data_IF_403775105438
#
_entry.id   IF_403775105438
#
_cell.length_a   1.000
_cell.length_b   1.000
_cell.length_c   1.000
_cell.angle_alpha   90.00
_cell.angle_beta   90.00
_cell.angle_gamma   90.00
#
_symmetry.space_group_name_H-M   'P 1'
#
loop_
_entity.id
_entity.type
_entity.pdbx_description
1 polymer ?
#
# COMPACT_ATOMS: atom_id res chain seq x y z
N UNK A 1 -15.21 -3.90 -20.79
CA UNK A 1 -15.37 -4.27 -19.67
C UNK A 1 -13.97 -4.07 -19.16
N UNK A 2 -13.52 -3.81 -18.05
CA UNK A 2 -12.21 -3.19 -17.80
C UNK A 2 -11.32 -4.93 -17.06
N UNK A 3 -9.87 -4.45 -17.31
CA UNK A 3 -8.97 -5.72 -16.66
C UNK A 3 -8.09 -5.36 -15.81
N UNK A 4 -8.30 -6.13 -14.55
CA UNK A 4 -7.41 -6.22 -13.66
C UNK A 4 -6.23 -6.85 -13.42
N UNK A 5 -5.09 -6.36 -13.14
CA UNK A 5 -3.86 -6.75 -12.77
C UNK A 5 -3.98 -7.05 -10.85
N UNK A 6 -3.33 -8.30 -10.55
CA UNK A 6 -3.09 -8.23 -9.30
C UNK A 6 -1.66 -8.90 -9.07
N UNK A 7 -0.89 -8.14 -8.30
CA UNK A 7 0.81 -8.28 -7.74
C UNK A 7 0.62 -9.23 -6.66
N UNK A 8 0.62 -10.50 -6.14
CA UNK A 8 0.83 -10.73 -5.06
C UNK A 8 2.16 -10.89 -4.60
N UNK A 9 2.49 -10.53 -3.61
CA UNK A 9 3.96 -10.43 -2.96
C UNK A 9 4.08 -11.55 -1.37
N UNK A 10 5.08 -12.16 -0.74
CA UNK A 10 4.76 -12.24 0.61
C UNK A 10 5.75 -13.75 0.39
N UNK A 11 5.59 -14.73 1.03
CA UNK A 11 5.80 -15.95 1.76
C UNK A 11 4.19 -16.99 1.39
N UNK A 12 4.75 -18.12 1.00
CA UNK A 12 3.67 -19.35 0.02
C UNK A 12 2.88 -20.12 1.51
N UNK A 13 3.87 -19.71 2.53
CA UNK A 13 3.32 -20.80 3.66
C UNK A 13 2.07 -20.30 4.83
N UNK A 14 1.44 -18.97 4.75
CA UNK A 14 0.41 -18.77 4.56
C UNK A 14 -0.73 -18.67 3.88
N UNK A 15 -0.25 -19.34 2.58
CA UNK A 15 -1.53 -19.22 1.76
C UNK A 15 -2.50 -20.78 1.72
N UNK A 16 -1.82 -21.62 2.63
CA UNK A 16 -2.69 -23.24 2.61
C UNK A 16 -3.28 -23.00 4.09
N UNK A 17 -3.02 -22.08 5.25
CA UNK A 17 -3.39 -22.22 6.50
C UNK A 17 -4.29 -21.05 6.31
N UNK A 18 -5.99 -21.49 5.63
CA UNK A 18 -7.09 -20.67 5.98
C UNK A 18 -7.50 -19.08 4.83
N UNK A 19 -6.39 -18.95 4.89
CA UNK A 19 -6.26 -17.88 4.24
C UNK A 19 -7.28 -17.53 2.49
N UNK A 20 -7.15 -18.44 1.96
CA UNK A 20 -7.99 -18.52 1.23
C UNK A 20 -9.08 -18.39 0.50
N UNK A 21 -10.02 -18.36 1.37
CA UNK A 21 -11.54 -17.75 1.48
C UNK A 21 -11.23 -16.52 1.20
N UNK A 22 -10.71 -15.41 1.64
CA UNK A 22 -10.26 -14.25 0.99
C UNK A 22 -10.30 -14.01 0.03
N UNK A 23 -9.37 -13.94 -0.46
CA UNK A 23 -8.94 -14.28 -1.81
C UNK A 23 -9.65 -14.52 -2.88
N UNK A 24 -10.39 -15.58 -2.92
CA UNK A 24 -11.46 -15.99 -3.44
C UNK A 24 -12.37 -15.17 -3.58
N UNK A 25 -13.07 -14.68 -2.51
CA UNK A 25 -13.68 -13.96 -2.32
C UNK A 25 -13.55 -12.60 -3.04
N UNK A 26 -12.60 -12.06 -2.88
CA UNK A 26 -12.23 -10.75 -3.92
C UNK A 26 -11.98 -11.17 -5.68
N UNK A 27 -11.84 -12.28 -5.43
CA UNK A 27 -11.63 -12.86 -6.75
C UNK A 27 -13.09 -13.35 -7.77
N UNK A 28 -14.13 -13.28 -6.86
CA UNK A 28 -15.75 -13.59 -7.21
C UNK A 28 -15.88 -12.51 -7.45
N UNK A 29 -15.70 -11.49 -6.19
CA UNK A 29 -16.31 -10.03 -6.89
C UNK A 29 -15.65 -9.40 -7.84
N UNK A 30 -14.44 -9.05 -8.10
CA UNK A 30 -13.88 -8.99 -9.19
C UNK A 30 -14.41 -9.18 -10.77
N UNK A 31 -14.77 -10.70 -10.97
CA UNK A 31 -15.48 -11.27 -12.02
C UNK A 31 -16.86 -10.69 -12.28
N UNK A 32 -17.18 -9.88 -11.30
CA UNK A 32 -18.16 -8.86 -11.63
C UNK A 32 -17.99 -7.97 -12.41
N UNK A 33 -17.08 -7.35 -12.16
CA UNK A 33 -16.15 -6.22 -12.72
C UNK A 33 -15.57 -6.28 -14.02
N UNK A 34 -14.29 -6.97 -13.94
CA UNK A 34 -13.44 -7.23 -14.53
C UNK A 34 -13.61 -7.98 -15.67
N UNK A 35 -13.67 -7.93 -17.41
CA UNK A 35 -13.54 -9.58 -18.27
C UNK A 35 -12.33 -10.23 -17.97
N UNK A 36 -11.50 -9.50 -17.79
CA UNK A 36 -9.91 -10.58 -17.50
C UNK A 36 -9.53 -10.29 -16.40
N UNK A 37 -8.97 -11.49 -15.63
CA UNK A 37 -8.23 -10.95 -14.28
C UNK A 37 -6.49 -11.67 -14.46
N UNK A 38 -5.53 -11.04 -14.35
CA UNK A 38 -4.54 -11.39 -14.85
C UNK A 38 -3.33 -11.48 -12.96
N UNK A 39 -3.09 -12.96 -12.68
CA UNK A 39 -2.50 -12.75 -11.37
C UNK A 39 -0.75 -13.10 -11.23
N UNK A 40 -0.23 -11.90 -11.01
CA UNK A 40 1.68 -12.15 -10.96
C UNK A 40 1.69 -12.62 -9.63
N UNK A 41 2.34 -13.55 -9.13
CA UNK A 41 2.90 -14.35 -7.92
C UNK A 41 4.15 -13.93 -7.79
N UNK A 42 4.81 -13.22 -7.23
CA UNK A 42 6.21 -12.99 -6.36
C UNK A 42 6.66 -13.62 -5.21
N UNK A 43 6.51 -14.69 -5.24
CA UNK A 43 6.52 -15.24 -3.60
C UNK A 43 8.21 -16.14 -3.36
N UNK A 44 8.17 -16.17 -2.19
CA UNK A 44 9.68 -16.79 -1.51
C UNK A 44 8.98 -18.10 -1.10
N UNK A 45 9.21 -19.47 -1.99
CA UNK A 45 8.33 -20.83 -1.74
C UNK A 45 9.23 -21.02 -0.24
N UNK A 46 8.51 -22.13 0.36
CA UNK A 46 8.87 -22.90 1.51
C UNK A 46 9.77 -24.21 1.20
N UNK A 47 8.91 -24.67 -0.20
CA UNK A 47 9.36 -25.83 -0.90
C UNK A 47 9.09 -25.70 -2.14
N UNK A 48 10.29 -26.82 -2.82
CA UNK A 48 9.64 -26.66 -4.71
C UNK A 48 8.25 -26.55 -4.59
N UNK A 49 7.79 -27.97 -3.88
CA UNK A 49 6.50 -28.07 -4.36
C UNK A 49 5.05 -26.71 -4.11
N UNK A 50 5.30 -25.96 -3.69
CA UNK A 50 4.56 -24.62 -3.33
C UNK A 50 3.91 -23.68 -4.62
N UNK A 51 4.93 -24.05 -5.65
CA UNK A 51 4.69 -23.32 -6.53
C UNK A 51 3.81 -24.25 -7.38
N UNK A 52 4.36 -25.49 -7.59
CA UNK A 52 3.69 -26.29 -8.48
C UNK A 52 2.07 -26.49 -8.11
N UNK A 53 1.52 -26.25 -6.84
CA UNK A 53 0.22 -26.33 -5.68
C UNK A 53 0.08 -24.69 -6.17
N UNK A 54 0.38 -23.76 -6.19
CA UNK A 54 -0.49 -22.66 -6.00
C UNK A 54 -0.84 -22.45 -8.02
N UNK A 55 -0.22 -23.14 -8.94
CA UNK A 55 -0.41 -22.78 -10.22
C UNK A 55 -1.62 -24.30 -10.06
N UNK A 56 -1.62 -25.12 -9.43
CA UNK A 56 -2.74 -25.92 -9.75
C UNK A 56 -4.03 -25.21 -9.23
N UNK A 57 -3.61 -24.39 -7.77
CA UNK A 57 -4.40 -23.84 -7.48
C UNK A 57 -5.33 -22.66 -8.37
N UNK A 58 -4.96 -21.94 -8.97
CA UNK A 58 -5.06 -20.85 -9.78
C UNK A 58 -5.61 -21.52 -11.16
N UNK A 59 -5.09 -22.12 -11.31
CA UNK A 59 -5.85 -23.32 -12.98
C UNK A 59 -6.71 -23.59 -12.82
N UNK A 60 -7.05 -24.00 -11.39
CA UNK A 60 -8.86 -24.53 -10.61
C UNK A 60 -9.44 -24.19 -10.83
N UNK A 61 -9.23 -22.40 -11.16
CA UNK A 61 -9.83 -21.26 -10.42
C UNK A 61 -10.37 -20.28 -11.91
N UNK A 62 -9.88 -20.85 -12.89
CA UNK A 62 -9.83 -20.33 -14.11
C UNK A 62 -9.19 -19.26 -14.11
N UNK A 63 -8.14 -18.88 -13.23
CA UNK A 63 -7.44 -17.37 -13.42
C UNK A 63 -5.95 -17.43 -13.93
N UNK A 64 -5.65 -16.64 -15.16
CA UNK A 64 -4.55 -16.76 -15.72
C UNK A 64 -3.30 -15.75 -14.81
N UNK A 65 -2.85 -16.69 -14.98
CA UNK A 65 -1.44 -16.09 -13.89
C UNK A 65 -0.16 -16.64 -14.05
N UNK A 66 0.76 -15.80 -13.39
CA UNK A 66 2.76 -16.20 -13.58
C UNK A 66 3.01 -15.95 -12.09
N UNK A 67 3.60 -17.34 -12.03
CA UNK A 67 4.42 -17.11 -10.53
C UNK A 67 5.63 -17.23 -10.78
N UNK A 68 6.41 -16.41 -10.33
CA UNK A 68 7.79 -15.93 -10.25
C UNK A 68 8.50 -16.50 -8.52
N UNK A 69 9.22 -17.48 -8.64
CA UNK A 69 10.24 -18.15 -7.31
C UNK A 69 10.89 -17.05 -7.27
N UNK A 70 10.99 -16.21 -6.01
CA UNK A 70 11.94 -14.96 -5.71
C UNK A 70 13.20 -15.52 -5.03
N UNK A 71 13.38 -16.76 -4.74
CA UNK A 71 14.85 -16.56 -4.35
C UNK A 71 15.54 -16.59 -5.44
N UNK A 72 15.77 -16.89 -6.84
CA UNK A 72 16.55 -16.61 -7.41
C UNK A 72 16.40 -15.28 -8.21
N UNK A 73 16.25 -14.46 -7.20
CA UNK A 73 16.12 -12.79 -7.58
C UNK A 73 17.05 -12.18 -6.36
N UNK A 74 17.19 -13.19 -5.04
CA UNK A 74 17.66 -12.97 -3.98
C UNK A 74 18.96 -11.88 -3.96
N UNK A 75 19.93 -12.27 -4.73
CA UNK A 75 21.48 -11.80 -5.67
C UNK A 75 21.64 -9.98 -5.66
N UNK A 76 19.99 -10.00 -6.72
CA UNK A 76 19.79 -8.54 -7.24
C UNK A 76 18.90 -7.88 -5.68
N UNK A 77 18.38 -8.34 -4.71
CA UNK A 77 18.21 -7.44 -3.87
C UNK A 77 19.62 -7.49 -3.06
N UNK A 78 19.84 -8.42 -2.66
CA UNK A 78 21.05 -7.69 -1.52
C UNK A 78 22.00 -6.77 -2.28
N UNK A 79 22.65 -7.12 -3.65
CA UNK A 79 23.33 -5.57 -4.29
C UNK A 79 22.61 -4.54 -4.31
N UNK A 80 21.13 -4.33 -4.21
CA UNK A 80 20.35 -3.16 -4.32
C UNK A 80 20.58 -2.53 -2.79
N UNK A 81 20.34 -3.12 -2.10
CA UNK A 81 20.44 -3.06 -0.41
C UNK A 81 21.77 -2.15 -0.37
N UNK A 82 22.70 -3.24 -0.37
CA UNK A 82 24.36 -2.53 -0.02
C UNK A 82 24.56 -1.08 -0.92
N UNK A 83 24.18 -1.24 -2.28
CA UNK A 83 24.13 0.18 -2.98
C UNK A 83 23.07 1.33 -2.59
N UNK A 84 22.18 1.09 -1.69
CA UNK A 84 21.23 2.04 -1.16
C UNK A 84 22.13 2.09 0.19
N UNK A 85 22.44 1.45 1.28
CA UNK A 85 22.97 1.51 2.47
C UNK A 85 24.58 2.52 2.43
N UNK A 86 25.14 2.65 1.47
CA UNK A 86 26.15 3.35 1.06
C UNK A 86 26.48 3.95 0.42
N UNK A 87 24.85 4.56 -0.02
CA UNK A 87 24.46 5.96 -0.97
C UNK A 87 25.10 7.31 0.14
N UNK A 88 25.51 8.13 0.01
CA UNK A 88 25.50 9.61 0.51
C UNK A 88 24.47 9.82 1.43
N UNK A 89 23.43 9.84 0.39
CA UNK A 89 22.07 10.53 0.77
C UNK A 89 21.15 9.76 2.19
N UNK A 90 21.89 8.33 2.13
CA UNK A 90 21.45 7.28 3.59
C UNK A 90 21.75 7.97 4.91
N UNK A 91 23.46 8.64 4.65
CA UNK A 91 23.73 9.47 5.83
C UNK A 91 23.56 10.91 6.45
N UNK A 92 22.73 11.46 4.85
CA UNK A 92 21.91 12.73 5.49
C UNK A 92 20.99 12.80 5.79
N UNK A 93 20.33 11.77 5.88
CA UNK A 93 18.69 11.01 6.11
C UNK A 93 19.33 10.77 7.84
N UNK A 94 20.31 10.25 8.38
CA UNK A 94 20.43 9.29 9.62
C UNK A 94 20.73 10.44 10.31
N UNK A 95 21.54 11.57 9.89
CA UNK A 95 21.85 13.01 10.47
C UNK A 95 21.25 13.94 10.70
N UNK A 96 19.79 13.99 10.30
CA UNK A 96 18.78 14.17 9.79
C UNK A 96 17.47 13.83 10.96
N UNK A 97 17.54 12.30 11.30
CA UNK A 97 16.80 12.06 12.20
C UNK A 97 17.27 11.70 13.26
N UNK A 98 18.82 12.18 13.79
CA UNK A 98 19.08 12.23 14.97
C UNK A 98 18.73 13.28 15.17
N UNK A 99 19.11 14.69 14.48
CA UNK A 99 18.70 15.74 15.00
C UNK A 99 17.53 16.34 15.36
N UNK A 100 16.24 15.33 14.82
CA UNK A 100 15.12 15.52 14.95
C UNK A 100 14.55 15.94 16.49
N UNK A 101 13.85 17.17 17.10
CA UNK A 101 13.74 17.02 18.31
C UNK A 101 12.53 16.19 19.41
N UNK A 102 12.08 15.82 18.58
CA UNK A 102 11.27 14.62 18.62
C UNK A 102 11.47 13.15 19.28
N UNK A 103 11.09 12.71 20.12
CA UNK A 103 11.25 11.10 21.17
C UNK A 103 10.94 10.18 20.02
N UNK A 104 10.70 10.41 18.61
CA UNK A 104 10.52 8.96 17.94
C UNK A 104 11.75 8.37 17.83
N UNK A 105 13.03 8.78 18.04
CA UNK A 105 14.67 8.39 17.67
C UNK A 105 14.90 7.04 18.70
N UNK A 106 14.05 7.35 19.69
CA UNK A 106 14.50 6.66 21.08
C UNK A 106 14.06 5.12 20.43
N UNK A 107 12.96 4.57 19.39
CA UNK A 107 12.54 3.25 19.18
C UNK A 107 14.02 2.62 18.02
N UNK A 108 14.19 3.56 17.69
CA UNK A 108 15.51 3.02 16.68
C UNK A 108 16.96 3.39 17.08
N UNK A 109 18.03 2.15 17.39
CA UNK A 109 19.23 2.20 17.98
C UNK A 109 20.45 2.12 16.73
N UNK A 110 19.77 1.34 15.83
CA UNK A 110 20.60 1.58 14.57
C UNK A 110 19.86 1.87 12.94
N UNK A 111 19.44 2.79 12.74
CA UNK A 111 18.34 3.15 11.15
C UNK A 111 19.18 2.09 10.19
N UNK A 112 20.18 1.67 9.92
CA UNK A 112 21.14 0.90 9.13
C UNK A 112 20.42 -0.73 9.13
N UNK A 113 19.88 -1.35 10.67
CA UNK A 113 19.97 -2.24 10.35
C UNK A 113 17.79 -2.74 10.32
N UNK A 114 16.95 -2.01 10.53
CA UNK A 114 15.79 -1.41 10.09
C UNK A 114 15.48 -1.81 8.59
N UNK A 115 16.59 -1.26 8.00
CA UNK A 115 16.59 -0.76 6.45
C UNK A 115 17.16 -2.66 5.92
N UNK A 116 16.55 -3.71 6.69
CA UNK A 116 17.40 -5.04 6.07
C UNK A 116 15.78 -5.91 6.45
N UNK A 117 15.20 -5.30 6.61
CA UNK A 117 13.24 -6.10 6.90
C UNK A 117 12.64 -6.72 6.04
N UNK A 118 11.63 -7.58 5.74
CA UNK A 118 10.87 -8.36 5.35
C UNK A 118 9.57 -6.69 4.33
N UNK A 119 9.76 -5.29 4.39
CA UNK A 119 9.07 -4.49 3.84
C UNK A 119 9.58 -4.24 2.36
N UNK A 120 11.24 -4.44 2.53
CA UNK A 120 11.96 -4.16 1.39
C UNK A 120 12.28 -5.51 0.33
N UNK A 121 12.12 -6.00 1.15
CA UNK A 121 11.61 -7.66 0.15
C UNK A 121 9.96 -7.77 -0.58
N UNK A 122 9.64 -7.03 0.14
CA UNK A 122 8.05 -7.20 -0.21
C UNK A 122 8.07 -5.88 -1.50
N UNK A 123 9.03 -4.54 -1.73
CA UNK A 123 8.83 -3.73 -2.33
C UNK A 123 9.55 -4.37 -3.56
N UNK A 124 10.85 -5.16 -3.71
CA UNK A 124 11.29 -5.98 -4.24
C UNK A 124 10.39 -6.70 -5.47
N UNK A 125 9.86 -7.35 -4.58
CA UNK A 125 8.89 -7.84 -5.45
C UNK A 125 7.71 -7.52 -6.04
N UNK A 126 7.17 -6.01 -5.57
CA UNK A 126 6.80 -5.39 -5.93
C UNK A 126 7.10 -5.33 -7.32
N UNK A 127 8.10 -4.51 -7.20
CA UNK A 127 9.52 -3.91 -8.62
C UNK A 127 9.50 -5.50 -9.94
N UNK A 128 9.17 -6.58 -9.09
CA UNK A 128 9.57 -7.71 -9.97
C UNK A 128 8.44 -7.74 -10.63
N UNK A 129 6.97 -7.80 -10.43
CA UNK A 129 5.80 -8.19 -10.16
C UNK A 129 5.02 -7.29 -11.63
N UNK A 130 5.82 -5.59 -10.75
CA UNK A 130 5.56 -4.94 -11.83
C UNK A 130 6.16 -4.74 -13.21
N UNK A 131 7.46 -5.06 -13.41
CA UNK A 131 8.58 -5.56 -14.81
C UNK A 131 7.51 -6.16 -15.54
N UNK A 132 7.56 -7.27 -14.81
CA UNK A 132 6.56 -8.80 -15.25
C UNK A 132 5.57 -8.40 -16.09
N UNK A 133 4.73 -7.57 -15.60
CA UNK A 133 3.34 -7.06 -16.01
C UNK A 133 3.65 -6.09 -17.06
N UNK A 134 4.84 -5.18 -17.19
CA UNK A 134 4.73 -4.52 -18.39
C UNK A 134 4.97 -5.22 -19.49
N UNK A 135 6.22 -6.10 -19.02
CA UNK A 135 6.46 -7.23 -20.10
C UNK A 135 5.70 -7.93 -20.88
N UNK A 136 4.32 -8.19 -19.83
CA UNK A 136 2.77 -9.31 -20.35
C UNK A 136 2.19 -7.79 -21.18
N UNK A 137 1.84 -6.85 -20.85
CA UNK A 137 1.00 -5.97 -21.84
C UNK A 137 1.94 -5.67 -22.75
N UNK A 138 3.17 -5.37 -23.06
CA UNK A 138 3.87 -5.28 -24.25
C UNK A 138 3.65 -6.60 -25.11
N UNK A 139 3.81 -7.90 -24.52
CA UNK A 139 4.02 -9.11 -25.36
C UNK A 139 1.96 -9.58 -26.15
N UNK A 140 1.21 -8.88 -24.96
CA UNK A 140 -0.23 -9.87 -25.18
C UNK A 140 -1.28 -8.82 -25.45
N UNK A 141 -0.54 -7.50 -25.78
CA UNK A 141 -1.09 -6.11 -25.90
C UNK A 141 -3.01 -6.15 -25.74
N UNK A 142 -2.37 -6.38 -24.07
CA UNK A 142 -3.56 -6.26 -23.07
C UNK A 142 -3.45 -5.11 -22.13
N UNK A 143 -4.54 -4.26 -22.06
CA UNK A 143 -4.08 -3.14 -21.15
C UNK A 143 -5.30 -3.44 -20.50
N UNK A 144 -4.20 -3.00 -18.78
CA UNK A 144 -5.25 -3.42 -17.73
C UNK A 144 -5.76 -1.99 -17.10
N UNK A 145 -6.73 -1.62 -16.32
CA UNK A 145 -7.71 -0.74 -16.01
C UNK A 145 -6.90 -0.32 -14.61
N UNK A 146 -7.03 -1.38 -13.55
CA UNK A 146 -6.60 -1.08 -12.21
C UNK A 146 -5.22 -2.23 -12.50
N UNK A 147 -4.83 -1.89 -11.25
CA UNK A 147 -3.22 -2.70 -11.10
C UNK A 147 -3.66 -2.55 -9.35
N UNK A 148 -3.78 -3.64 -8.67
CA UNK A 148 -4.06 -4.32 -7.16
C UNK A 148 -2.28 -4.78 -6.88
N UNK A 149 -1.96 -4.51 -5.48
CA UNK A 149 -0.58 -5.47 -4.73
C UNK A 149 -1.64 -5.97 -3.81
N UNK A 150 -1.19 -7.19 -3.52
CA UNK A 150 -1.95 -8.27 -2.20
C UNK A 150 -0.90 -9.00 -1.57
N UNK A 151 -1.46 -9.88 -0.59
CA UNK A 151 -0.57 -10.53 0.07
C UNK A 151 -1.86 -11.71 0.10
N UNK A 152 -1.34 -12.95 0.19
CA UNK A 152 -2.27 -14.10 0.15
C UNK A 152 -2.97 -14.09 2.01
N UNK A 153 -2.37 -13.50 2.65
CA UNK A 153 -2.66 -13.47 4.34
C UNK A 153 -3.36 -12.25 4.58
N UNK A 154 -3.76 -11.44 3.89
CA UNK A 154 -4.30 -10.12 3.92
C UNK A 154 -5.98 -10.47 4.35
N UNK A 155 -6.54 -9.93 5.48
CA UNK A 155 -8.05 -9.69 5.40
C UNK A 155 -8.63 -8.49 4.78
N UNK A 156 -9.41 -9.21 3.68
CA UNK A 156 -9.77 -7.77 3.16
C UNK A 156 -11.22 -7.67 3.74
N UNK A 157 -11.46 -5.96 3.84
CA UNK A 157 -13.27 -5.95 4.06
C UNK A 157 -13.82 -7.00 3.07
N UNK A 158 -15.19 -7.10 3.96
CA UNK A 158 -16.19 -8.03 3.43
C UNK A 158 -16.51 -8.06 1.95
N UNK A 159 -16.80 -6.71 1.46
CA UNK A 159 -17.01 -6.43 0.19
C UNK A 159 -16.30 -5.45 -1.12
N UNK A 160 -15.22 -5.97 -0.37
CA UNK A 160 -13.75 -5.70 -1.16
C UNK A 160 -13.32 -5.98 -2.97
N UNK A 161 -13.40 -5.26 -3.40
CA UNK A 161 -13.11 -5.22 -5.44
C UNK A 161 -12.44 -4.10 -5.38
N UNK A 162 -10.92 -4.09 -5.65
CA UNK A 162 -10.06 -3.12 -6.46
C UNK A 162 -10.83 -2.72 -7.68
N UNK A 163 -11.79 -1.84 -7.38
CA UNK A 163 -12.19 -0.76 -8.61
C UNK A 163 -12.78 0.22 -8.09
N UNK A 164 -12.33 1.60 -9.21
CA UNK A 164 -12.12 3.19 -9.36
C UNK A 164 -13.30 3.64 -9.63
N UNK A 165 -14.46 3.50 -9.43
CA UNK A 165 -15.55 4.02 -10.10
C UNK A 165 -15.46 5.48 -9.86
N UNK A 166 -15.74 6.47 -10.84
CA UNK A 166 -15.63 7.97 -11.50
C UNK A 166 -17.01 8.27 -10.15
N UNK A 167 -16.16 9.27 -9.32
CA UNK A 167 -17.73 9.67 -8.02
C UNK A 167 -17.33 11.09 -8.54
N UNK A 168 -18.75 11.69 -8.47
CA UNK A 168 -18.64 13.46 -8.32
C UNK A 168 -18.27 14.11 -7.11
N UNK A 169 -18.51 12.92 -5.82
CA UNK A 169 -17.98 13.43 -4.51
C UNK A 169 -16.81 13.46 -3.75
N UNK A 170 -15.94 13.96 -3.32
CA UNK A 170 -15.09 13.35 -2.88
C UNK A 170 -15.11 12.88 -1.33
N UNK A 171 -15.62 12.77 -0.69
CA UNK A 171 -16.24 12.10 0.10
C UNK A 171 -16.34 10.67 -0.42
N UNK A 172 -16.89 10.16 -1.31
CA UNK A 172 -16.89 8.90 -1.94
C UNK A 172 -15.94 8.71 -2.98
N UNK A 173 -15.48 9.56 -3.16
CA UNK A 173 -13.86 9.12 -3.86
C UNK A 173 -13.18 8.71 -2.48
N UNK A 174 -12.70 9.26 -1.89
CA UNK A 174 -11.51 9.27 -0.63
C UNK A 174 -12.30 8.17 0.58
N UNK A 175 -13.33 7.67 -0.18
CA UNK A 175 -14.41 6.17 1.38
C UNK A 175 -13.92 5.13 0.08
N UNK A 176 -13.79 5.03 -1.60
CA UNK A 176 -13.66 4.45 -2.38
C UNK A 176 -15.02 3.31 -2.47
N UNK A 177 -15.84 3.10 -1.31
CA UNK A 177 -17.08 2.15 -1.21
C UNK A 177 -17.84 2.75 -0.29
N UNK A 178 -19.39 2.45 -0.73
CA UNK A 178 -20.18 2.94 0.31
C UNK A 178 -19.98 2.84 1.96
N UNK A 179 -19.26 1.42 2.26
CA UNK A 179 -19.41 1.21 3.59
C UNK A 179 -18.81 1.90 4.41
N UNK A 180 -17.38 2.57 3.61
CA UNK A 180 -16.48 3.65 3.93
C UNK A 180 -17.58 4.97 3.98
N UNK A 181 -17.99 4.97 3.08
CA UNK A 181 -18.73 6.33 3.44
C UNK A 181 -19.43 6.48 4.41
N UNK A 182 -19.86 5.48 4.91
CA UNK A 182 -21.03 5.76 5.91
C UNK A 182 -20.01 6.09 7.18
N UNK A 183 -19.24 4.96 7.26
CA UNK A 183 -18.28 5.16 8.24
C UNK A 183 -17.50 6.85 8.30
N UNK A 184 -17.40 7.00 7.40
CA UNK A 184 -16.38 8.20 7.43
C UNK A 184 -17.30 9.66 8.43
N UNK A 185 -18.65 9.43 7.16
CA UNK A 185 -20.23 10.65 7.32
C UNK A 185 -20.11 10.23 9.09
N UNK A 186 -20.37 9.19 9.10
CA UNK A 186 -20.90 9.41 10.85
C UNK A 186 -20.04 9.47 12.16
N UNK A 187 -18.39 9.83 11.53
CA UNK A 187 -17.05 9.98 12.72
C UNK A 187 -17.18 11.50 12.26
N UNK A 188 -17.12 12.13 11.02
CA UNK A 188 -17.52 13.25 10.97
C UNK A 188 -19.02 14.14 11.43
N UNK A 189 -19.89 13.32 11.58
CA UNK A 189 -20.83 14.38 12.39
C UNK A 189 -20.60 14.63 13.82
N UNK A 190 -19.59 13.42 14.86
CA UNK A 190 -19.80 13.21 15.69
C UNK A 190 -18.19 14.16 15.90
N UNK A 191 -17.85 14.66 15.36
CA UNK A 191 -17.11 15.77 15.32
C UNK A 191 -16.97 17.40 15.45
N UNK A 192 -18.67 17.24 14.42
CA UNK A 192 -19.18 18.49 13.52
C UNK A 192 -18.31 18.70 12.82
N UNK A 193 -17.83 17.95 11.85
CA UNK A 193 -16.98 18.08 10.49
C UNK A 193 -17.34 17.85 9.49
N UNK A 194 -18.05 19.41 8.93
CA UNK A 194 -19.23 19.18 7.79
C UNK A 194 -19.09 19.13 6.32
N UNK A 195 -17.73 19.80 6.05
CA UNK A 195 -17.00 19.88 4.73
C UNK A 195 -15.39 19.22 4.29
N UNK A 196 -15.38 18.74 3.45
CA UNK A 196 -13.65 17.91 2.98
C UNK A 196 -12.41 19.50 3.64
N UNK A 197 -13.00 20.62 3.74
CA UNK A 197 -11.76 21.49 3.99
C UNK A 197 -11.88 21.44 5.79
N UNK A 198 -13.09 21.01 6.16
CA UNK A 198 -13.10 20.98 7.54
C UNK A 198 -11.95 19.69 7.97
N UNK A 199 -12.57 18.42 7.00
CA UNK A 199 -11.87 17.22 7.49
C UNK A 199 -9.78 17.58 7.33
N UNK A 200 -9.84 18.23 6.17
CA UNK A 200 -8.23 18.19 5.70
C UNK A 200 -7.57 19.30 6.65
N UNK A 201 -8.55 20.33 7.57
CA UNK A 201 -7.85 21.08 8.88
C UNK A 201 -8.06 20.36 9.85
N UNK A 202 -8.68 19.12 10.27
CA UNK A 202 -8.18 18.27 11.30
C UNK A 202 -7.81 17.78 11.02
N UNK A 203 -7.27 17.03 9.84
CA UNK A 203 -6.09 16.25 9.60
C UNK A 203 -4.71 17.06 9.93
N UNK A 204 -4.52 18.19 9.66
CA UNK A 204 -3.33 19.12 9.66
C UNK A 204 -3.21 19.83 11.80
N UNK A 205 -4.16 19.67 12.12
CA UNK A 205 -4.75 20.03 13.47
C UNK A 205 -4.23 18.31 14.70
N UNK A 206 -4.76 17.32 14.24
CA UNK A 206 -4.47 16.17 14.68
C UNK A 206 -3.18 16.02 14.86
N UNK A 207 -2.30 16.14 16.15
CA UNK A 207 -1.01 15.16 16.30
C UNK A 207 -0.87 13.92 16.88
N UNK A 208 0.03 13.39 16.43
CA UNK A 208 0.19 11.86 16.78
C UNK A 208 0.75 11.64 18.29
N UNK A 209 -0.10 11.23 18.43
CA UNK A 209 0.50 10.97 20.39
C UNK A 209 1.98 10.19 20.59
N UNK A 210 2.68 11.18 21.40
CA UNK A 210 3.94 10.41 21.75
C UNK A 210 3.89 9.96 23.40
N UNK A 211 5.20 9.48 23.77
CA UNK A 211 6.12 8.28 22.73
C UNK A 211 5.59 7.45 21.50
N UNK A 212 3.97 7.19 21.54
CA UNK A 212 4.17 5.86 20.75
C UNK A 212 4.19 6.24 19.02
N UNK A 213 4.12 7.13 18.55
CA UNK A 213 4.15 7.61 17.60
C UNK A 213 2.99 7.45 16.49
N UNK A 214 1.47 6.92 17.22
CA UNK A 214 0.91 6.58 16.25
C UNK A 214 -0.68 7.80 16.26
N UNK A 215 -1.60 7.65 15.38
CA UNK A 215 -3.07 8.41 15.27
C UNK A 215 -3.57 7.89 16.58
N UNK A 216 -4.27 9.18 17.28
CA UNK A 216 -5.33 8.72 18.34
C UNK A 216 -6.52 7.84 17.72
N UNK A 217 -6.68 6.46 18.49
CA UNK A 217 -7.99 5.18 17.80
C UNK A 217 -9.09 6.08 17.74
N UNK A 218 -9.63 7.22 18.82
CA UNK A 218 -10.86 7.58 18.15
C UNK A 218 -10.83 8.46 16.90
N UNK A 219 -9.94 8.52 16.55
CA UNK A 219 -9.26 9.66 15.07
C UNK A 219 -9.09 8.68 13.78
N UNK A 220 -8.97 7.06 13.97
CA UNK A 220 -8.80 6.44 12.93
C UNK A 220 -9.66 6.04 11.64
N UNK A 221 -11.06 6.96 12.07
CA UNK A 221 -11.84 6.69 10.69
C UNK A 221 -11.79 7.66 9.69
N UNK A 222 -10.90 8.83 10.54
CA UNK A 222 -10.96 10.16 9.90
C UNK A 222 -9.68 10.70 9.07
N UNK A 223 -8.51 9.81 9.23
CA UNK A 223 -7.33 9.93 9.61
C UNK A 223 -6.37 9.94 8.50
N UNK A 224 -7.40 9.56 7.25
CA UNK A 224 -6.41 9.14 5.79
C UNK A 224 -5.31 9.67 5.84
N UNK A 225 -4.15 8.77 5.97
CA UNK A 225 -3.16 8.48 6.55
C UNK A 225 -3.32 6.65 7.18
N UNK A 226 -1.97 6.53 7.60
CA UNK A 226 -1.79 5.00 8.05
C UNK A 226 -1.42 5.23 9.82
N UNK A 227 -1.19 4.27 10.38
CA UNK A 227 -0.82 4.06 12.04
C UNK A 227 -0.06 5.32 12.43
N UNK A 228 0.98 5.60 11.98
CA UNK A 228 2.20 6.38 11.88
C UNK A 228 2.26 7.65 11.47
N UNK A 229 0.91 8.36 10.57
CA UNK A 229 1.20 9.32 9.83
C UNK A 229 0.01 9.77 9.26
N UNK A 230 -0.78 11.13 9.22
CA UNK A 230 -1.55 11.57 8.20
C UNK A 230 -0.94 11.83 7.16
N UNK A 231 -1.86 11.69 5.57
CA UNK A 231 -1.05 12.48 4.46
C UNK A 231 -1.87 13.20 4.02
N UNK A 232 -2.24 14.53 4.71
CA UNK A 232 -3.39 15.64 4.30
C UNK A 232 -3.25 16.70 3.36
N UNK A 233 -2.10 16.52 2.59
CA UNK A 233 -1.45 16.88 1.53
C UNK A 233 -1.95 16.23 0.36
N UNK A 234 -2.26 14.59 0.13
CA UNK A 234 -2.78 13.86 -0.94
C UNK A 234 -3.91 14.63 -1.08
N UNK A 235 -4.95 14.53 0.15
CA UNK A 235 -6.46 15.11 0.46
C UNK A 235 -6.65 15.85 -0.24
N UNK A 236 -5.74 17.43 0.07
CA UNK A 236 -5.91 18.44 -0.49
C UNK A 236 -5.45 18.30 -2.23
N UNK A 237 -4.68 17.38 -2.38
CA UNK A 237 -4.63 17.25 -3.73
C UNK A 237 -5.94 16.95 -4.86
N UNK A 238 -6.16 15.59 -4.11
CA UNK A 238 -7.64 15.05 -4.12
C UNK A 238 -8.86 15.84 -4.87
N UNK A 239 -8.81 16.66 -3.55
CA UNK A 239 -9.96 17.61 -3.51
C UNK A 239 -9.28 18.62 -4.95
N UNK A 240 -8.39 19.12 -4.89
CA UNK A 240 -8.28 20.26 -6.65
C UNK A 240 -8.37 19.54 -7.77
N UNK A 241 -7.72 18.00 -7.99
CA UNK A 241 -7.46 17.60 -9.30
C UNK A 241 -8.59 16.37 -9.23
N UNK A 242 -9.53 15.59 -8.26
CA UNK A 242 -10.11 14.81 -8.50
C UNK A 242 -9.39 13.01 -8.39
N UNK A 243 -9.64 12.15 -9.06
CA UNK A 243 -9.59 10.46 -9.06
C UNK A 243 -8.12 10.43 -9.57
N UNK A 244 -7.45 11.19 -10.48
CA UNK A 244 -6.66 10.71 -11.57
C UNK A 244 -5.13 10.63 -11.07
N UNK A 245 -4.90 10.84 -9.70
CA UNK A 245 -4.00 10.32 -9.55
C UNK A 245 -3.25 9.47 -7.95
N UNK A 246 -4.91 8.79 -7.47
CA UNK A 246 -5.02 7.72 -6.50
C UNK A 246 -4.62 6.73 -6.06
N UNK A 247 -3.49 6.67 -5.23
CA UNK A 247 -3.53 5.26 -4.92
C UNK A 247 -4.47 4.68 -3.90
N UNK A 248 -5.04 4.03 -3.38
CA UNK A 248 -5.69 3.57 -2.29
C UNK A 248 -5.04 2.62 -1.85
N UNK A 249 -4.68 2.65 -0.38
CA UNK A 249 -3.95 1.61 0.15
C UNK A 249 -4.22 1.39 1.66
N UNK A 250 -4.13 0.51 2.14
CA UNK A 250 -4.57 -0.10 3.29
C UNK A 250 -3.19 -0.54 3.94
N UNK A 251 -2.64 0.26 4.72
CA UNK A 251 -1.46 0.48 5.33
C UNK A 251 -0.61 0.00 4.37
N UNK A 252 0.61 -0.24 4.40
CA UNK A 252 1.27 -1.07 3.29
C UNK A 252 1.28 -2.65 2.69
N UNK A 253 0.65 -3.28 3.35
CA UNK A 253 -0.02 -4.60 3.19
C UNK A 253 -1.01 -4.68 1.57
N UNK A 254 -1.68 -3.82 1.06
CA UNK A 254 -2.50 -4.08 0.15
C UNK A 254 -3.02 -2.44 -0.63
N UNK A 255 -2.79 -2.44 -1.60
CA UNK A 255 -3.11 -0.97 -2.28
C UNK A 255 -3.74 -1.43 -3.82
N UNK A 256 -4.27 -0.54 -3.96
CA UNK A 256 -4.54 -0.70 -5.65
C UNK A 256 -4.71 1.08 -6.34
N UNK A 257 -4.78 1.34 -7.55
CA UNK A 257 -4.54 2.36 -8.57
C UNK A 257 -5.02 2.08 -9.55
N UNK A 258 -5.26 2.83 -10.43
CA UNK A 258 -5.23 3.05 -12.00
C UNK A 258 -3.93 2.45 -12.23
N UNK A 259 -3.66 2.12 -13.41
CA UNK A 259 -2.47 1.69 -14.70
C UNK A 259 -0.81 2.68 -14.46
N UNK A 260 -1.35 3.36 -14.96
CA UNK A 260 -0.35 4.35 -15.52
C UNK A 260 0.07 5.35 -13.38
N UNK A 261 -0.74 5.16 -12.60
CA UNK A 261 -0.63 5.11 -11.40
C UNK A 261 0.62 4.13 -11.09
N UNK A 262 -0.07 3.23 -10.99
CA UNK A 262 0.45 2.03 -10.09
C UNK A 262 1.87 1.64 -10.48
N UNK A 263 1.85 1.60 -12.04
CA UNK A 263 2.90 1.61 -12.55
C UNK A 263 4.43 2.85 -12.21
N UNK A 264 4.43 3.68 -11.78
CA UNK A 264 5.27 4.51 -11.19
C UNK A 264 5.61 3.87 -9.93
N UNK A 265 4.81 2.74 -9.07
CA UNK A 265 5.82 2.20 -7.69
C UNK A 265 6.65 1.24 -8.34
N UNK A 266 7.63 1.10 -9.39
CA UNK A 266 8.78 0.18 -9.98
C UNK A 266 9.86 0.60 -8.99
N UNK A 267 9.81 1.74 -8.64
CA UNK A 267 10.98 2.43 -8.31
C UNK A 267 11.40 2.43 -6.93
N UNK A 268 9.59 1.91 -6.15
CA UNK A 268 9.69 1.98 -4.77
C UNK A 268 10.79 1.84 -4.22
N UNK A 269 11.56 0.35 -4.44
CA UNK A 269 13.14 -0.30 -3.47
C UNK A 269 13.79 0.38 -3.85
N UNK A 270 13.96 1.37 -4.95
CA UNK A 270 15.97 1.88 -5.57
C UNK A 270 15.63 3.02 -4.62
N UNK A 271 14.37 3.77 -4.71
CA UNK A 271 14.00 5.36 -3.89
C UNK A 271 13.51 5.12 -2.29
N UNK A 272 13.17 4.38 -1.85
CA UNK A 272 13.09 4.30 -0.51
C UNK A 272 14.31 4.68 0.31
N UNK A 273 14.20 5.04 1.73
CA UNK A 273 14.64 5.04 2.53
C UNK A 273 15.93 6.53 1.94
N UNK A 274 15.94 6.58 0.35
CA UNK A 274 16.93 7.73 -0.62
C UNK A 274 16.31 9.51 -0.88
N UNK A 275 14.75 9.29 -0.34
CA UNK A 275 14.25 10.52 -0.26
C UNK A 275 14.18 11.65 0.82
N UNK A 276 14.71 12.86 0.58
CA UNK A 276 14.38 13.85 1.68
C UNK A 276 13.18 14.31 1.79
N UNK A 277 12.29 14.08 3.09
CA UNK A 277 10.88 14.70 3.63
C UNK A 277 11.30 15.72 3.87
N UNK A 278 10.51 16.79 3.09
CA UNK A 278 10.43 18.55 4.16
C UNK A 278 9.42 18.51 4.81
N UNK A 279 8.14 17.44 5.27
CA UNK A 279 7.60 17.46 6.35
C UNK A 279 7.99 17.33 7.96
N UNK A 280 8.10 17.89 9.06
CA UNK A 280 9.05 17.42 10.20
C UNK A 280 8.31 15.95 10.92
N UNK A 281 6.85 16.01 10.23
CA UNK A 281 6.10 14.48 11.13
C UNK A 281 6.47 13.58 10.24
N UNK A 282 6.70 13.33 9.14
CA UNK A 282 7.13 12.07 8.35
C UNK A 282 8.18 11.85 8.88
N UNK A 283 9.37 12.56 8.88
CA UNK A 283 11.09 12.35 9.03
C UNK A 283 10.97 11.51 10.59
N UNK A 284 10.08 12.09 11.63
CA UNK A 284 9.85 11.20 13.07
C UNK A 284 10.02 9.50 12.18
N UNK A 285 9.18 9.31 11.61
CA UNK A 285 9.02 7.83 11.12
C UNK A 285 9.49 7.96 10.12
N UNK A 286 10.65 8.34 9.39
CA UNK A 286 11.44 7.93 8.41
C UNK A 286 11.84 6.24 8.32
N UNK A 287 12.08 6.16 9.11
CA UNK A 287 12.63 4.28 9.13
C UNK A 287 11.50 3.29 9.15
N UNK A 288 10.64 3.95 9.59
CA UNK A 288 8.83 3.34 9.27
C UNK A 288 8.07 2.66 8.01
N UNK A 289 8.39 1.21 7.78
CA UNK A 289 8.04 1.47 6.60
C UNK A 289 6.52 1.64 6.10
N UNK A 290 5.54 2.34 6.43
CA UNK A 290 4.18 3.36 6.24
C UNK A 290 4.88 4.67 5.83
N UNK A 291 5.59 4.95 6.48
CA UNK A 291 6.29 6.39 6.15
C UNK A 291 7.01 6.35 4.86
N UNK A 292 8.33 5.65 4.40
CA UNK A 292 8.66 5.44 3.57
C UNK A 292 7.58 5.20 2.16
N UNK A 293 6.65 5.00 2.58
CA UNK A 293 5.91 4.22 1.39
C UNK A 293 5.31 5.52 0.97
N UNK A 294 4.58 6.39 2.03
CA UNK A 294 3.72 7.72 1.75
C UNK A 294 5.21 8.64 1.50
N UNK A 295 5.88 9.29 1.44
CA UNK A 295 7.40 10.02 1.24
C UNK A 295 7.57 9.31 -0.21
N UNK A 296 7.47 8.03 -0.48
CA UNK A 296 7.68 7.74 -1.56
C UNK A 296 6.72 8.58 -2.64
N UNK A 297 5.38 8.17 -2.32
CA UNK A 297 4.27 8.54 -3.02
C UNK A 297 4.15 9.87 -3.65
N UNK A 298 4.30 10.66 -2.69
CA UNK A 298 4.70 12.28 -2.22
C UNK A 298 5.27 12.74 -2.97
N UNK A 299 6.46 12.29 -3.04
CA UNK A 299 7.85 12.53 -4.10
C UNK A 299 7.70 11.94 -5.77
N UNK A 300 6.70 11.13 -5.98
CA UNK A 300 5.99 11.24 -7.35
C UNK A 300 5.19 11.32 -7.63
N UNK A 301 4.49 11.93 -6.88
CA UNK A 301 3.20 12.83 -7.53
C UNK A 301 2.36 11.60 -7.53
N UNK A 302 2.31 10.81 -6.44
CA UNK A 302 0.68 10.03 -6.09
C UNK A 302 0.25 10.54 -4.77
N UNK A 303 -1.33 10.88 -5.19
CA UNK A 303 -1.68 11.23 -4.17
C UNK A 303 -2.62 9.92 -3.06
N UNK A 304 -1.38 9.38 -2.28
CA UNK A 304 -1.88 8.28 -1.89
C UNK A 304 -3.08 8.36 -0.68
N UNK A 305 -3.83 7.93 -0.16
CA UNK A 305 -5.50 7.68 0.41
C UNK A 305 -5.13 6.46 1.63
N UNK A 306 -4.14 6.71 2.24
CA UNK A 306 -4.12 5.34 3.43
C UNK A 306 -5.39 5.02 4.13
N UNK A 307 -5.93 3.97 4.61
CA UNK A 307 -6.74 3.79 5.92
C UNK A 307 -5.72 2.85 6.82
N UNK A 308 -5.93 3.29 8.28
CA UNK A 308 -5.30 2.06 9.14
C UNK A 308 -6.27 1.18 9.17
N UNK A 309 -5.04 -0.08 9.42
CA UNK A 309 -5.64 -1.51 9.67
C UNK A 309 -6.62 -1.47 10.92
N UNK A 310 -7.06 -1.21 11.78
CA UNK A 310 -8.18 -0.89 12.58
C UNK A 310 -9.31 -0.50 11.82
N UNK A 311 -9.51 -0.31 10.60
CA UNK A 311 -10.75 -0.32 9.32
C UNK A 311 -10.92 -1.72 8.97
N UNK A 312 -10.52 -2.85 9.46
CA UNK A 312 -10.84 -3.90 9.50
C UNK A 312 -11.56 -4.69 10.80
N UNK A 313 -11.06 -4.30 11.14
CA UNK A 313 -11.67 -4.67 13.44
C UNK A 313 -12.56 -3.83 13.62
N UNK A 314 -13.09 -2.77 13.30
CA UNK A 314 -14.09 -2.56 13.38
C UNK A 314 -15.35 -2.74 12.76
N UNK A 315 -15.15 -3.31 11.91
CA UNK A 315 -16.25 -3.96 11.03
C UNK A 315 -15.84 -5.41 11.67
N UNK A 316 -15.84 -5.93 12.87
CA UNK A 316 -16.68 -7.09 13.51
C UNK A 316 -16.20 -7.03 15.09
N UNK A 317 -16.67 -5.54 15.85
CA UNK A 317 -16.79 -5.76 17.26
C UNK A 317 -18.15 -4.67 17.30
N UNK A 318 -19.15 -5.43 17.19
CA UNK A 318 -20.24 -4.86 18.37
C UNK A 318 -20.26 -5.90 19.78
#
# INVERSE_FOLDING_TARGET
MENLAIIITGQLRTFFTNANNDFLKMIKLSKMKYANIFVICVINPSKESDISELYTFLNNHNISNRIIDYSLYKNEYDEKCIRKFNDPKMEEMIKLYWSSPKRAHIGISNPKQYSYNSTLIQYHQLQIGIRTLKKYIDESNISFDTICKTRFDCKYPTDFCPYIENKNNIIDTIAFNENNVNIIKQNMDQYGINTIDDLILFNKKTRLKLPHGHIPYEHHALALGGMACYNYESLENVRRNGIENILYSFNDYFYFAKTDIFLKLEKILDDSCLITCNNPDLYNHYFCPESQFIIFCLYNKIDIIMYPECFYDTMIYR
#
